data_IF_911504557773
#
_entry.id   IF_911504557773
#
_cell.length_a   1.000
_cell.length_b   1.000
_cell.length_c   1.000
_cell.angle_alpha   90.00
_cell.angle_beta   90.00
_cell.angle_gamma   90.00
#
_symmetry.space_group_name_H-M   'P 1'
#
loop_
_entity.id
_entity.type
_entity.pdbx_description
1 polymer ?
#
# COMPACT_ATOMS: atom_id res chain seq x y z
N UNK A 1 -6.83 -7.15 11.82
CA UNK A 1 -5.29 -6.14 11.76
C UNK A 1 -5.20 -6.14 10.52
N UNK A 2 -4.90 -5.03 10.16
CA UNK A 2 -4.40 -4.82 8.90
C UNK A 2 -2.86 -4.50 8.61
N UNK A 3 -2.26 -4.98 7.67
CA UNK A 3 -1.02 -4.16 7.06
C UNK A 3 -1.09 -3.94 6.30
N UNK A 4 -0.11 -2.60 5.70
CA UNK A 4 0.22 -1.93 4.73
C UNK A 4 1.29 -1.92 3.93
N UNK A 5 1.16 -1.67 2.64
CA UNK A 5 2.63 -1.19 1.67
C UNK A 5 2.00 0.20 1.35
N UNK A 6 3.28 1.06 2.04
CA UNK A 6 3.27 2.29 0.88
C UNK A 6 4.54 3.01 0.86
N UNK A 7 4.44 3.68 0.24
CA UNK A 7 5.38 4.65 -0.58
C UNK A 7 5.41 6.16 0.24
N UNK A 8 6.27 6.79 0.58
CA UNK A 8 6.41 8.01 0.48
C UNK A 8 6.27 9.07 -0.39
N UNK A 9 6.79 8.82 -1.32
CA UNK A 9 6.07 9.51 -2.68
C UNK A 9 4.32 9.49 -3.09
N UNK A 10 3.77 8.50 -2.83
CA UNK A 10 2.47 8.51 -2.83
C UNK A 10 1.44 10.07 -2.12
N UNK A 11 2.32 10.66 -1.12
CA UNK A 11 1.81 11.67 -0.19
C UNK A 11 2.53 12.53 -0.61
N UNK A 12 1.56 13.94 0.13
CA UNK A 12 1.45 15.38 -0.21
C UNK A 12 3.08 15.77 0.21
N UNK A 13 2.51 15.10 2.31
CA UNK A 13 3.62 14.96 2.76
C UNK A 13 4.73 13.77 2.74
N UNK A 14 5.99 13.72 2.56
CA UNK A 14 6.81 12.46 2.68
C UNK A 14 6.66 11.61 3.56
N UNK A 15 6.48 12.03 4.92
CA UNK A 15 6.51 11.84 6.22
C UNK A 15 4.87 11.24 6.57
N UNK A 16 4.26 11.08 5.97
CA UNK A 16 2.78 10.39 6.43
C UNK A 16 2.77 9.38 6.51
N UNK A 17 3.64 8.85 6.42
CA UNK A 17 3.21 7.29 6.10
C UNK A 17 4.13 7.12 8.06
N UNK A 18 4.76 7.75 8.77
CA UNK A 18 4.80 7.63 10.10
C UNK A 18 3.99 8.22 10.97
N UNK A 19 2.65 8.84 10.40
CA UNK A 19 1.38 8.44 11.31
C UNK A 19 0.95 7.26 11.61
N UNK A 20 1.51 6.53 11.09
CA UNK A 20 1.08 4.94 11.69
C UNK A 20 1.88 4.14 12.39
N UNK A 21 1.66 2.62 13.00
CA UNK A 21 2.07 2.24 13.49
C UNK A 21 3.22 1.51 12.66
N UNK A 22 4.72 2.08 12.33
CA UNK A 22 5.63 1.21 10.87
C UNK A 22 5.97 -0.17 12.05
N UNK A 23 6.06 -0.98 11.28
CA UNK A 23 6.87 -2.00 11.08
C UNK A 23 7.97 -2.56 10.55
N UNK A 24 8.48 -2.19 9.30
CA UNK A 24 9.19 -2.05 8.69
C UNK A 24 9.58 -0.83 8.01
N UNK A 25 11.30 -0.16 7.37
CA UNK A 25 10.83 0.77 6.72
C UNK A 25 12.06 0.41 6.05
N UNK A 26 12.35 0.56 4.38
CA UNK A 26 13.41 -0.09 3.39
C UNK A 26 13.69 1.17 2.54
N UNK A 27 14.88 1.33 2.62
CA UNK A 27 14.89 2.91 1.58
C UNK A 27 15.23 2.08 0.34
N UNK A 28 15.44 2.97 -0.53
CA UNK A 28 15.20 1.94 -2.46
C UNK A 28 17.16 2.52 -2.44
N UNK A 29 17.61 1.49 -2.90
CA UNK A 29 19.09 1.53 -3.52
C UNK A 29 19.02 2.48 -4.57
N UNK A 30 18.35 2.50 -5.60
CA UNK A 30 17.95 3.32 -6.75
C UNK A 30 17.89 4.48 -6.98
N UNK A 31 16.33 4.88 -5.82
CA UNK A 31 16.23 5.99 -5.96
C UNK A 31 16.01 6.48 -4.61
N UNK A 32 15.55 7.83 -4.51
CA UNK A 32 15.28 8.26 -3.10
C UNK A 32 13.98 8.79 -2.66
N UNK A 33 13.27 7.17 -2.35
CA UNK A 33 12.69 6.84 -1.77
C UNK A 33 12.20 6.08 -0.61
N UNK A 34 11.42 5.47 -0.02
CA UNK A 34 11.49 5.11 1.20
C UNK A 34 9.75 3.93 1.24
N UNK A 35 9.98 2.95 1.17
CA UNK A 35 9.09 1.64 2.01
C UNK A 35 8.56 1.69 3.20
N UNK A 36 7.35 1.92 3.47
CA UNK A 36 6.51 1.67 4.77
C UNK A 36 5.98 0.55 5.09
N UNK A 37 6.31 -0.63 5.86
CA UNK A 37 5.27 -1.33 6.51
C UNK A 37 4.26 -1.05 7.68
N UNK A 38 3.21 -0.91 6.97
CA UNK A 38 2.60 0.13 8.09
C UNK A 38 1.45 -0.97 8.99
N UNK A 39 1.12 -0.75 10.27
CA UNK A 39 -0.45 -1.44 10.66
C UNK A 39 -1.34 -0.68 11.16
N UNK A 40 -2.39 -1.27 11.35
CA UNK A 40 -3.78 -0.64 10.51
C UNK A 40 -5.09 -1.39 11.53
N UNK A 41 -5.41 -1.37 13.04
CA UNK A 41 -6.34 -1.59 13.43
C UNK A 41 -7.36 -1.86 12.90
N UNK A 42 -8.09 -2.99 12.63
CA UNK A 42 -9.58 -3.28 12.34
C UNK A 42 -10.67 -2.15 12.37
N UNK A 43 -10.38 -1.82 13.49
CA UNK A 43 -11.27 -0.80 14.08
C UNK A 43 -11.06 0.35 13.61
N UNK A 44 -10.09 0.85 13.09
CA UNK A 44 -9.73 1.90 12.39
C UNK A 44 -10.17 2.04 10.89
N UNK A 45 -9.62 0.88 10.09
CA UNK A 45 -9.52 0.75 8.93
C UNK A 45 -10.13 2.08 8.27
N UNK A 46 -11.51 2.44 8.27
CA UNK A 46 -11.99 3.27 7.27
C UNK A 46 -11.80 4.40 7.24
N UNK A 47 -11.01 4.78 8.77
CA UNK A 47 -11.23 6.18 9.01
C UNK A 47 -9.38 6.49 8.48
N UNK A 48 -8.57 5.53 8.45
CA UNK A 48 -7.26 5.23 7.94
C UNK A 48 -6.97 5.45 6.44
N UNK A 49 -8.00 4.87 5.94
CA UNK A 49 -7.71 4.83 4.50
C UNK A 49 -8.89 6.02 3.92
N UNK A 50 -9.24 6.89 4.54
CA UNK A 50 -9.80 8.15 3.86
C UNK A 50 -8.87 9.17 4.37
N UNK A 51 -8.35 8.86 5.57
CA UNK A 51 -6.73 10.03 5.55
C UNK A 51 -6.29 10.14 5.02
N UNK A 52 -5.77 8.78 4.46
CA UNK A 52 -5.02 8.44 2.97
C UNK A 52 -5.00 8.56 2.04
N UNK A 53 -6.21 8.82 1.37
CA UNK A 53 -6.98 9.72 0.56
C UNK A 53 -6.50 10.73 0.29
N UNK A 54 -7.33 11.36 1.38
CA UNK A 54 -6.82 12.83 1.42
C UNK A 54 -5.72 13.46 1.44
N UNK A 55 -4.56 12.76 1.69
CA UNK A 55 -2.79 13.17 1.64
C UNK A 55 -2.69 12.89 0.64
N UNK A 56 -2.91 11.62 0.05
CA UNK A 56 -2.66 11.04 -1.12
C UNK A 56 -2.13 12.24 -2.04
N UNK A 57 -1.54 12.44 -3.02
CA UNK A 57 -0.99 13.18 -4.56
C UNK A 57 -2.01 13.28 -5.65
N UNK A 58 -2.06 14.39 -5.97
CA UNK A 58 -3.02 14.77 -7.56
C UNK A 58 -2.37 14.84 -8.54
N UNK A 59 -1.06 14.60 -8.28
CA UNK A 59 -0.29 14.94 -9.98
C UNK A 59 0.49 13.33 -10.49
N UNK A 60 -0.06 12.22 -9.84
CA UNK A 60 0.42 11.14 -9.87
C UNK A 60 -0.31 10.01 -9.60
N UNK A 61 -0.62 9.05 -10.45
CA UNK A 61 -1.72 8.10 -10.12
C UNK A 61 -0.91 7.07 -9.14
N UNK A 62 -0.51 7.47 -8.15
CA UNK A 62 0.04 6.39 -7.32
C UNK A 62 -1.28 5.91 -6.30
N UNK A 63 -0.64 4.57 -5.93
CA UNK A 63 -1.70 3.65 -5.05
C UNK A 63 -1.04 2.77 -3.77
N UNK A 64 -1.99 2.78 -2.35
CA UNK A 64 -1.44 1.76 -1.89
C UNK A 64 -2.14 0.59 -1.28
N UNK A 65 -1.70 -0.44 -0.88
CA UNK A 65 -2.06 -1.40 -0.35
C UNK A 65 -2.21 -2.19 0.92
N UNK A 66 -3.51 -2.63 1.11
CA UNK A 66 -3.45 -3.06 2.71
C UNK A 66 -3.82 -4.50 2.72
N UNK A 67 -3.73 -5.47 3.52
CA UNK A 67 -3.88 -6.88 3.56
C UNK A 67 -4.54 -7.07 5.31
N UNK A 68 -5.02 -8.08 5.05
CA UNK A 68 -4.89 -9.08 6.10
C UNK A 68 -5.50 -10.49 5.62
N UNK A 69 -5.94 -11.53 6.28
CA UNK A 69 -5.84 -12.81 6.25
C UNK A 69 -7.40 -12.93 5.20
N UNK A 70 -7.92 -12.23 5.41
CA UNK A 70 -9.42 -12.51 4.37
C UNK A 70 -9.47 -11.66 3.62
N UNK A 71 -9.12 -10.08 3.59
CA UNK A 71 -9.17 -9.32 2.55
C UNK A 71 -7.92 -8.57 2.30
N UNK A 72 -8.09 -7.99 1.06
CA UNK A 72 -7.34 -6.95 0.45
C UNK A 72 -8.17 -5.74 0.19
N UNK A 73 -7.48 -4.27 0.45
CA UNK A 73 -7.93 -3.11 0.08
C UNK A 73 -6.57 -2.50 -0.28
N UNK A 74 -7.15 -2.20 -2.15
CA UNK A 74 -5.69 -1.48 -3.03
C UNK A 74 -6.87 -0.12 -3.12
N UNK A 75 -5.80 1.15 -2.84
CA UNK A 75 -6.71 2.62 -2.33
C UNK A 75 -5.53 3.16 -3.23
N UNK A 76 -6.22 3.50 -4.44
CA UNK A 76 -5.78 4.73 -5.36
C UNK A 76 -6.50 6.12 -4.59
N UNK A 77 -6.11 7.10 -5.09
CA UNK A 77 -6.96 8.68 -4.32
C UNK A 77 -8.60 8.60 -4.28
N UNK A 78 -9.16 8.52 -5.22
CA UNK A 78 -10.06 8.73 -5.67
C UNK A 78 -11.29 7.48 -5.86
N UNK A 79 -10.13 5.80 -5.37
CA UNK A 79 -10.79 4.67 -5.56
C UNK A 79 -10.89 3.76 -4.78
N UNK A 80 -10.79 2.88 -4.28
CA UNK A 80 -10.97 1.72 -3.32
C UNK A 80 -11.31 0.35 -4.01
N UNK A 81 -10.56 -0.34 -4.14
CA UNK A 81 -11.23 -2.03 -4.45
C UNK A 81 -11.03 -2.82 -2.86
N UNK A 82 -11.89 -3.59 -2.81
CA UNK A 82 -11.75 -4.46 -1.55
C UNK A 82 -11.89 -5.76 -2.17
N UNK A 83 -11.04 -6.78 -2.08
CA UNK A 83 -10.71 -8.09 -2.65
C UNK A 83 -10.61 -8.62 -1.77
N UNK A 84 -10.31 -10.70 -2.39
CA UNK A 84 -9.71 -11.21 -1.29
C UNK A 84 -8.04 -11.25 -1.43
N UNK A 85 -7.28 -11.72 -1.32
CA UNK A 85 -5.48 -11.91 -0.95
C UNK A 85 -5.47 -12.79 -2.33
N UNK A 86 -6.18 -12.71 -2.96
CA UNK A 86 -5.40 -13.24 -4.27
C UNK A 86 -5.72 -13.06 -5.56
N UNK A 87 -4.64 -13.35 -6.63
CA UNK A 87 -4.06 -12.86 -7.63
C UNK A 87 -5.36 -12.47 -8.55
N UNK A 88 -6.45 -13.86 -8.95
CA UNK A 88 -8.04 -14.09 -9.15
C UNK A 88 -8.74 -13.19 -9.22
N UNK A 89 -8.43 -11.87 -8.19
CA UNK A 89 -9.63 -10.63 -8.13
C UNK A 89 -8.70 -9.42 -8.43
N UNK A 90 -7.85 -9.61 -8.95
CA UNK A 90 -6.88 -8.32 -9.21
C UNK A 90 -7.31 -7.88 -10.98
N UNK A 91 -8.10 -8.58 -11.49
CA UNK A 91 -8.43 -7.54 -12.79
C UNK A 91 -9.30 -6.66 -13.13
N UNK A 92 -10.58 -5.98 -12.12
CA UNK A 92 -10.95 -4.78 -12.07
C UNK A 92 -9.79 -3.85 -11.08
N UNK A 93 -9.22 -4.49 -10.43
CA UNK A 93 -8.15 -3.38 -9.86
C UNK A 93 -6.84 -3.10 -11.19
N UNK A 94 -6.22 -4.04 -11.99
CA UNK A 94 -5.63 -4.17 -13.20
C UNK A 94 -5.84 -3.29 -14.19
N UNK A 95 -7.00 -2.99 -14.28
CA UNK A 95 -8.05 -2.30 -15.67
C UNK A 95 -8.15 -0.91 -14.61
N UNK A 96 -8.10 -0.80 -13.98
CA UNK A 96 -8.29 1.34 -13.44
C UNK A 96 -6.66 1.24 -13.43
N UNK A 97 -5.90 0.74 -12.93
CA UNK A 97 -4.76 1.50 -12.62
C UNK A 97 -4.17 1.59 -14.45
N UNK A 98 -4.39 0.40 -15.28
CA UNK A 98 -3.98 1.09 -16.71
C UNK A 98 -4.98 2.04 -17.20
N UNK A 99 -6.09 2.21 -16.46
CA UNK A 99 -6.55 3.38 -16.98
C UNK A 99 -5.89 5.02 -16.70
N UNK A 100 -5.50 4.97 -15.58
CA UNK A 100 -4.45 5.95 -14.96
C UNK A 100 -3.18 5.85 -15.55
N UNK A 101 -2.79 5.20 -16.69
CA UNK A 101 -1.61 4.99 -17.16
C UNK A 101 -0.42 4.27 -16.12
N UNK A 102 -0.74 3.45 -15.07
CA UNK A 102 0.19 3.03 -14.53
C UNK A 102 0.08 1.54 -15.78
N UNK A 103 1.79 1.39 -15.60
CA UNK A 103 2.32 0.09 -16.01
C UNK A 103 1.76 -1.32 -15.54
N UNK A 104 1.05 -1.66 -16.03
CA UNK A 104 0.48 -3.33 -15.37
C UNK A 104 1.81 -4.04 -14.40
N UNK A 105 3.06 -3.65 -15.18
CA UNK A 105 4.12 -4.51 -14.13
C UNK A 105 4.09 -3.84 -12.88
N UNK A 106 3.40 -2.40 -12.66
CA UNK A 106 3.65 -1.91 -11.50
C UNK A 106 2.77 -2.45 -10.29
N UNK A 107 1.63 -3.08 -11.18
CA UNK A 107 -0.06 -3.22 -10.21
C UNK A 107 0.75 -5.08 -9.96
N UNK A 108 1.65 -4.84 -8.83
CA UNK A 108 2.14 -5.86 -8.15
C UNK A 108 1.66 -5.91 -6.29
N UNK A 109 0.40 -6.16 -6.05
CA UNK A 109 0.03 -5.58 -4.86
C UNK A 109 1.04 -7.06 -3.70
N UNK A 110 1.99 -7.31 -3.84
CA UNK A 110 2.79 -8.04 -2.76
C UNK A 110 3.76 -7.75 -1.79
N UNK A 111 3.78 -7.76 -0.80
CA UNK A 111 2.60 -8.88 -0.15
C UNK A 111 1.10 -8.84 0.32
N UNK A 112 0.44 -9.44 -0.17
CA UNK A 112 -1.14 -9.47 0.10
C UNK A 112 -1.47 -10.56 1.86
N UNK A 113 -0.44 -11.00 1.98
CA UNK A 113 -0.66 -12.06 3.64
C UNK A 113 0.62 -11.80 4.11
N UNK A 114 0.03 -12.05 5.68
CA UNK A 114 1.29 -11.52 6.82
C UNK A 114 2.10 -12.50 6.76
N UNK A 115 2.18 -13.67 5.96
CA UNK A 115 3.27 -14.80 6.03
C UNK A 115 4.45 -14.38 4.86
N UNK A 116 3.52 -13.39 3.99
CA UNK A 116 4.87 -13.31 2.56
C UNK A 116 5.93 -12.29 3.29
N UNK A 117 5.93 -11.62 3.94
CA UNK A 117 6.57 -9.92 4.64
C UNK A 117 7.63 -11.06 4.97
N UNK A 118 8.06 -11.91 5.44
CA UNK A 118 9.18 -12.54 5.80
C UNK A 118 10.17 -12.70 4.33
N UNK A 119 9.41 -12.97 3.14
CA UNK A 119 10.25 -12.44 1.93
C UNK A 119 10.26 -11.57 1.33
N UNK A 120 9.28 -10.74 1.71
CA UNK A 120 9.03 -8.97 1.37
C UNK A 120 10.29 -8.14 1.86
N UNK A 121 10.61 -8.24 3.41
CA UNK A 121 11.41 -7.23 4.19
C UNK A 121 12.35 -8.31 4.88
N UNK A 122 13.74 -7.65 4.37
CA UNK A 122 15.01 -7.62 5.10
C UNK A 122 14.99 -8.06 6.31
N UNK A 123 15.71 -8.45 7.30
CA UNK A 123 15.80 -8.86 8.79
C UNK A 123 15.81 -7.10 9.10
N UNK A 124 16.85 -6.46 8.48
CA UNK A 124 17.38 -4.93 8.68
C UNK A 124 16.26 -3.91 8.55
N UNK A 125 15.09 -4.30 7.61
CA UNK A 125 14.53 -3.52 7.48
C UNK A 125 13.49 -3.42 8.58
N UNK A 126 13.23 -4.43 9.39
CA UNK A 126 12.30 -4.10 10.77
C UNK A 126 12.35 -3.00 11.75
N UNK A 127 11.95 -2.53 12.54
CA UNK A 127 11.95 -1.62 13.65
C UNK A 127 11.97 -2.23 14.93
#
# INVERSE_FOLDING_TARGET
MYHGIVLDLEFKDPTFPEKFKVFAKRKSTTNDWILYGVEIPDKEISQSISKIQENMRDDEPYYAHFYSDNEMLVVFKNKIFKVKPHNSTWRPIIKHGRSLNIPEEQLDFWPNRFQDEIHYFKQEDYI
#
